data_IF_862135923031
#
_entry.id   IF_862135923031
#
_cell.length_a   1.000
_cell.length_b   1.000
_cell.length_c   1.000
_cell.angle_alpha   90.00
_cell.angle_beta   90.00
_cell.angle_gamma   90.00
#
_symmetry.space_group_name_H-M   'P 1'
#
loop_
_entity.id
_entity.type
_entity.pdbx_description
1 polymer ?
#
# COMPACT_ATOMS: atom_id res chain seq x y z
N UNK A 1 -14.95 50.24 -30.52
CA UNK A 1 -14.08 50.92 -30.26
C UNK A 1 -12.62 50.52 -29.61
N UNK A 2 -12.03 49.78 -30.91
CA UNK A 2 -11.02 50.04 -31.80
C UNK A 2 -9.73 51.06 -31.43
N UNK A 3 -9.02 51.18 -31.54
CA UNK A 3 -7.86 50.95 -32.77
C UNK A 3 -7.25 49.76 -32.79
N UNK A 4 -6.37 49.66 -34.36
CA UNK A 4 -5.89 48.37 -34.72
C UNK A 4 -4.64 49.12 -35.25
N UNK A 5 -3.05 48.67 -35.65
CA UNK A 5 -2.34 48.34 -35.56
C UNK A 5 -1.25 49.34 -36.33
N UNK A 6 -0.03 49.19 -36.43
CA UNK A 6 0.74 49.78 -37.23
C UNK A 6 1.52 48.91 -37.64
N UNK A 7 1.92 47.93 -38.62
CA UNK A 7 2.71 47.66 -40.00
C UNK A 7 3.38 48.67 -40.96
N UNK A 8 4.52 48.41 -41.20
CA UNK A 8 5.76 49.27 -42.14
C UNK A 8 6.82 47.73 -41.87
N UNK A 9 6.72 47.20 -42.87
CA UNK A 9 7.86 47.51 -44.26
C UNK A 9 9.41 47.03 -44.20
N UNK A 10 9.21 45.85 -45.23
CA UNK A 10 10.64 44.93 -45.32
C UNK A 10 11.28 45.99 -46.28
N UNK A 11 12.60 45.36 -46.39
CA UNK A 11 13.00 45.26 -47.91
C UNK A 11 14.18 44.12 -47.83
N UNK A 12 13.80 43.78 -49.04
CA UNK A 12 14.16 42.37 -49.88
C UNK A 12 15.52 42.29 -50.15
N UNK A 13 16.25 41.37 -49.79
CA UNK A 13 17.40 41.15 -50.51
C UNK A 13 17.29 39.48 -51.08
N UNK A 14 17.75 39.20 -52.42
CA UNK A 14 17.62 38.69 -53.66
C UNK A 14 19.35 38.00 -52.89
N UNK A 15 19.25 36.41 -53.30
CA UNK A 15 20.60 35.57 -53.73
C UNK A 15 20.67 34.49 -53.09
N UNK A 16 20.13 33.24 -53.60
CA UNK A 16 20.40 31.64 -54.08
C UNK A 16 20.58 31.03 -53.07
N UNK A 17 20.66 29.40 -52.97
CA UNK A 17 20.08 28.73 -54.27
C UNK A 17 19.31 27.66 -53.36
N UNK A 18 17.89 27.44 -54.48
CA UNK A 18 16.90 26.29 -54.16
C UNK A 18 17.63 24.37 -54.33
N UNK A 19 18.00 23.79 -53.06
CA UNK A 19 17.06 22.23 -53.10
C UNK A 19 17.40 22.14 -52.25
N UNK A 20 16.45 21.28 -50.90
CA UNK A 20 16.63 20.62 -50.13
C UNK A 20 16.18 19.30 -50.45
N UNK A 21 16.75 17.65 -49.90
CA UNK A 21 16.38 16.74 -50.65
C UNK A 21 15.05 16.26 -49.77
N UNK A 22 14.12 15.66 -49.89
CA UNK A 22 12.90 15.25 -49.60
C UNK A 22 13.21 14.22 -48.27
N UNK A 23 13.01 14.03 -47.60
CA UNK A 23 12.32 13.92 -45.94
C UNK A 23 12.15 12.18 -46.22
N UNK A 24 13.10 10.92 -46.28
CA UNK A 24 12.87 9.46 -46.48
C UNK A 24 11.53 9.26 -45.06
N UNK A 25 10.83 8.99 -45.28
CA UNK A 25 10.10 8.24 -43.98
C UNK A 25 10.41 6.95 -44.11
N UNK A 26 11.24 6.56 -42.87
CA UNK A 26 11.58 5.51 -42.74
C UNK A 26 10.32 4.73 -41.55
N UNK A 27 9.51 4.06 -42.60
CA UNK A 27 8.67 2.87 -41.83
C UNK A 27 8.96 1.65 -41.19
N UNK A 28 9.08 1.66 -40.00
CA UNK A 28 9.50 1.43 -38.91
C UNK A 28 8.10 0.02 -39.04
N UNK A 29 8.80 -1.28 -39.88
CA UNK A 29 8.19 -2.19 -39.68
C UNK A 29 8.44 -3.50 -38.56
N UNK A 30 7.63 -3.31 -37.37
CA UNK A 30 7.51 -4.43 -36.56
C UNK A 30 7.22 -5.52 -37.16
N UNK A 31 7.48 -6.85 -36.51
CA UNK A 31 7.26 -8.24 -37.30
C UNK A 31 5.66 -8.83 -36.13
N UNK A 32 5.00 -9.20 -36.26
CA UNK A 32 3.85 -9.72 -35.46
C UNK A 32 4.21 -10.38 -33.96
N UNK A 33 4.16 -9.95 -32.81
CA UNK A 33 4.62 -11.21 -31.56
C UNK A 33 3.35 -11.14 -31.54
N UNK A 34 3.03 -12.74 -31.83
CA UNK A 34 1.60 -13.27 -31.50
C UNK A 34 1.90 -13.74 -30.01
N UNK A 35 1.54 -13.09 -28.79
CA UNK A 35 1.67 -13.39 -27.47
C UNK A 35 0.21 -13.35 -27.12
N UNK A 36 -0.60 -14.76 -26.91
CA UNK A 36 -2.06 -14.47 -26.54
C UNK A 36 -1.99 -14.09 -25.02
N UNK A 37 -2.67 -13.35 -24.92
CA UNK A 37 -3.52 -12.65 -22.98
C UNK A 37 -4.26 -14.10 -22.63
N UNK A 38 -3.77 -14.83 -22.58
CA UNK A 38 -4.79 -15.22 -21.68
C UNK A 38 -4.31 -15.51 -19.91
N UNK A 39 -5.02 -14.40 -19.36
CA UNK A 39 -5.44 -14.68 -17.70
C UNK A 39 -6.75 -14.52 -17.90
N UNK A 40 -7.97 -15.36 -17.41
CA UNK A 40 -9.47 -14.98 -17.32
C UNK A 40 -9.23 -14.45 -15.94
N UNK A 41 -9.58 -13.07 -15.87
CA UNK A 41 -10.44 -12.65 -15.19
C UNK A 41 -11.89 -12.85 -15.09
N UNK A 42 -12.68 -13.02 -14.31
CA UNK A 42 -13.97 -13.00 -14.65
C UNK A 42 -14.56 -11.86 -14.16
N UNK A 43 -15.24 -11.55 -15.15
CA UNK A 43 -15.40 -10.18 -14.99
C UNK A 43 -16.81 -10.34 -14.23
N UNK A 44 -17.03 -9.30 -13.15
CA UNK A 44 -18.17 -9.64 -12.07
C UNK A 44 -18.91 -8.33 -12.66
N UNK A 45 -19.75 -8.71 -13.66
CA UNK A 45 -20.73 -7.50 -14.39
C UNK A 45 -21.95 -7.43 -13.32
N UNK A 46 -21.67 -6.15 -12.05
CA UNK A 46 -22.93 -5.48 -11.60
C UNK A 46 -22.90 -3.98 -12.27
N UNK A 47 -23.66 -3.88 -13.60
CA UNK A 47 -24.28 -2.60 -14.12
C UNK A 47 -25.63 -2.32 -13.23
N UNK A 48 -25.39 -1.26 -12.68
CA UNK A 48 -26.81 -0.41 -12.77
C UNK A 48 -27.99 -0.85 -11.93
N UNK A 49 -28.46 -0.58 -10.57
CA UNK A 49 -30.01 -0.91 -10.13
C UNK A 49 -30.16 1.06 -10.05
N UNK A 50 -31.35 1.50 -11.09
CA UNK A 50 -31.86 2.42 -10.92
C UNK A 50 -32.45 2.38 -9.36
N UNK A 51 -32.97 3.61 -8.80
CA UNK A 51 -33.98 3.59 -7.49
C UNK A 51 -35.36 4.16 -8.01
N UNK A 52 -35.72 3.21 -7.91
CA UNK A 52 -37.46 3.12 -8.30
C UNK A 52 -38.59 2.01 -6.83
N UNK A 53 -38.53 3.05 -6.14
CA UNK A 53 -39.16 2.56 -4.63
C UNK A 53 -40.58 1.73 -5.12
N UNK A 54 -40.98 0.48 -4.66
CA UNK A 54 -42.38 0.09 -4.62
C UNK A 54 -42.86 -1.17 -3.65
N UNK A 55 -42.96 -1.15 -2.39
CA UNK A 55 -43.09 -2.20 -1.37
C UNK A 55 -44.36 -3.09 -2.29
N UNK A 56 -43.40 -4.91 -1.84
CA UNK A 56 -44.31 -5.62 -1.67
C UNK A 56 -43.83 -7.12 -0.79
N UNK A 57 -44.59 -7.63 0.13
CA UNK A 57 -44.16 -7.77 0.93
C UNK A 57 -43.92 -10.02 0.59
N UNK A 58 -43.39 -10.14 0.64
CA UNK A 58 -43.28 -12.11 0.66
C UNK A 58 -42.36 -12.31 1.40
N UNK A 59 -42.96 -13.39 2.16
CA UNK A 59 -42.25 -14.50 3.00
C UNK A 59 -41.29 -15.36 2.16
N UNK A 60 -39.67 -15.72 2.53
CA UNK A 60 -38.76 -16.22 2.27
C UNK A 60 -37.92 -17.21 2.89
N UNK A 61 -38.59 -18.38 3.08
CA UNK A 61 -38.11 -19.32 3.73
C UNK A 61 -36.93 -20.12 3.17
N UNK A 62 -35.66 -19.74 4.32
CA UNK A 62 -34.40 -20.99 4.08
C UNK A 62 -33.59 -20.59 3.18
N UNK A 63 -32.67 -19.73 3.37
CA UNK A 63 -31.08 -19.59 3.15
C UNK A 63 -30.13 -20.09 3.87
N UNK A 64 -29.10 -20.87 3.90
CA UNK A 64 -28.33 -21.67 4.75
C UNK A 64 -27.10 -20.07 5.14
N UNK A 65 -27.25 -20.14 6.25
CA UNK A 65 -26.54 -19.24 6.77
C UNK A 65 -25.11 -18.98 5.98
N UNK A 66 -25.47 -17.37 5.98
CA UNK A 66 -24.32 -16.78 5.24
C UNK A 66 -22.69 -17.38 5.87
N UNK A 67 -22.25 -17.75 5.57
CA UNK A 67 -20.44 -17.74 6.80
C UNK A 67 -20.30 -16.35 7.14
N UNK A 68 -20.23 -15.99 8.12
CA UNK A 68 -19.90 -14.28 8.45
C UNK A 68 -18.80 -13.91 7.55
N UNK A 69 -18.67 -12.66 7.37
CA UNK A 69 -17.84 -12.74 6.50
C UNK A 69 -17.01 -11.57 7.80
N UNK A 70 -15.93 -12.04 8.04
CA UNK A 70 -14.84 -11.52 8.83
C UNK A 70 -14.74 -10.09 8.72
N UNK A 71 -15.09 -9.84 9.92
CA UNK A 71 -15.15 -7.67 10.71
C UNK A 71 -13.94 -7.37 10.41
N UNK A 72 -12.71 -8.16 10.47
CA UNK A 72 -11.75 -6.98 9.66
C UNK A 72 -10.94 -7.85 8.67
N UNK A 73 -10.16 -7.28 7.85
CA UNK A 73 -9.56 -7.67 6.90
C UNK A 73 -8.05 -8.15 7.64
N UNK A 74 -7.64 -7.08 8.20
CA UNK A 74 -5.80 -7.34 8.66
C UNK A 74 -6.14 -9.13 9.44
N UNK A 75 -5.04 -9.77 8.83
CA UNK A 75 -5.06 -11.16 9.64
C UNK A 75 -3.67 -11.02 10.82
N UNK A 76 -3.52 -10.19 12.17
CA UNK A 76 -3.00 -10.10 12.99
C UNK A 76 -2.75 -11.38 13.88
N UNK A 77 -1.49 -11.99 14.06
CA UNK A 77 -1.18 -12.80 14.40
C UNK A 77 -0.75 -12.32 16.32
N UNK A 78 -2.18 -12.73 17.20
CA UNK A 78 -2.41 -11.76 18.29
C UNK A 78 -1.14 -13.14 19.16
N UNK A 79 -1.56 -14.89 18.82
CA UNK A 79 -0.28 -15.58 19.42
C UNK A 79 0.80 -15.78 19.41
N UNK A 80 1.36 -15.37 18.38
CA UNK A 80 2.89 -14.47 17.94
C UNK A 80 3.30 -13.47 18.47
N UNK A 81 2.61 -12.39 18.89
CA UNK A 81 2.53 -11.19 19.69
C UNK A 81 2.65 -11.40 21.39
N UNK A 82 2.05 -12.82 21.98
CA UNK A 82 2.28 -12.56 23.22
C UNK A 82 3.40 -14.08 23.37
N UNK A 83 3.51 -14.88 22.11
CA UNK A 83 4.74 -15.75 22.33
C UNK A 83 5.79 -14.87 22.50
N UNK A 84 6.40 -13.74 21.88
CA UNK A 84 7.19 -12.93 21.33
C UNK A 84 7.53 -11.54 22.15
N UNK A 85 6.70 -11.96 23.22
CA UNK A 85 6.32 -10.12 23.94
C UNK A 85 7.30 -9.16 24.44
N UNK A 86 8.91 -9.88 24.52
CA UNK A 86 9.93 -9.57 25.10
C UNK A 86 10.37 -8.38 23.97
N UNK A 87 10.74 -9.59 22.37
CA UNK A 87 11.05 -9.03 21.25
C UNK A 87 10.39 -7.66 20.90
N UNK A 88 8.23 -7.77 21.05
CA UNK A 88 8.10 -6.40 20.68
C UNK A 88 7.77 -5.24 21.20
N UNK A 89 8.04 -5.66 22.47
CA UNK A 89 8.55 -4.46 23.03
C UNK A 89 9.06 -3.64 23.13
N UNK A 90 10.80 -4.20 22.89
CA UNK A 90 12.13 -3.58 22.53
C UNK A 90 11.62 -3.24 21.57
N UNK A 91 11.06 -3.81 20.03
CA UNK A 91 10.65 -3.23 18.57
C UNK A 91 9.70 -1.34 19.03
N UNK A 92 8.43 -2.17 20.18
CA UNK A 92 8.01 -0.51 20.14
C UNK A 92 8.50 0.65 20.83
N UNK A 93 9.85 0.05 21.63
CA UNK A 93 10.78 1.25 22.20
C UNK A 93 11.52 1.99 21.03
N UNK A 94 11.87 1.02 20.46
CA UNK A 94 13.05 1.51 19.73
C UNK A 94 12.55 2.34 18.09
N UNK A 95 11.33 1.96 17.77
CA UNK A 95 10.16 2.77 16.98
C UNK A 95 9.72 3.70 17.14
N UNK A 96 9.67 3.94 18.43
CA UNK A 96 9.43 5.70 19.39
C UNK A 96 7.61 5.65 18.89
N UNK A 97 7.32 4.21 19.12
CA UNK A 97 5.67 3.34 18.66
C UNK A 97 4.98 4.09 19.57
N UNK A 98 3.68 4.32 19.29
CA UNK A 98 2.40 5.02 20.58
C UNK A 98 1.62 3.31 20.79
N UNK A 99 2.10 2.31 20.20
CA UNK A 99 1.59 0.53 20.78
C UNK A 99 1.54 0.54 22.34
N UNK A 100 0.28 0.25 22.22
CA UNK A 100 0.67 -0.35 24.32
C UNK A 100 0.52 -1.81 23.98
N UNK A 101 1.73 -2.28 24.51
CA UNK A 101 1.67 -3.77 24.51
C UNK A 101 0.82 -4.72 25.27
N UNK A 102 1.20 -4.06 26.46
CA UNK A 102 0.26 -4.52 28.21
C UNK A 102 -0.99 -4.69 27.97
N UNK A 103 -1.94 -3.44 27.08
CA UNK A 103 -3.29 -3.38 26.80
C UNK A 103 -3.38 -4.56 25.52
N UNK A 104 -3.06 -4.94 24.99
CA UNK A 104 -3.16 -5.83 23.65
C UNK A 104 -2.86 -7.33 24.26
N UNK A 105 -2.22 -7.59 25.34
CA UNK A 105 -1.86 -8.78 26.11
C UNK A 105 -2.96 -9.32 26.54
N UNK A 106 -3.19 -7.96 27.46
CA UNK A 106 -4.49 -8.26 28.69
C UNK A 106 -5.72 -8.81 27.75
N UNK A 107 -6.00 -8.01 26.42
CA UNK A 107 -6.98 -8.35 25.64
C UNK A 107 -6.96 -9.64 25.16
N UNK A 108 -5.72 -9.79 25.00
CA UNK A 108 -5.69 -11.07 24.22
C UNK A 108 -5.88 -12.44 25.36
N UNK A 109 -5.48 -12.35 26.35
CA UNK A 109 -5.94 -13.06 27.52
C UNK A 109 -7.28 -12.98 27.93
N UNK A 110 -8.35 -11.63 27.83
CA UNK A 110 -9.51 -11.93 28.21
C UNK A 110 -10.07 -12.81 26.78
N UNK A 111 -9.80 -12.22 25.64
CA UNK A 111 -10.26 -13.22 24.40
C UNK A 111 -9.70 -14.59 24.41
N UNK A 112 -8.73 -15.07 24.54
CA UNK A 112 -8.92 -16.28 24.98
C UNK A 112 -9.75 -17.21 26.20
N UNK A 113 -9.89 -16.63 27.31
CA UNK A 113 -10.97 -16.88 28.16
C UNK A 113 -12.14 -17.31 27.99
N UNK A 114 -12.76 -15.72 27.14
CA UNK A 114 -13.97 -15.83 26.61
C UNK A 114 -13.97 -16.61 25.36
N UNK A 115 -13.18 -16.94 24.54
CA UNK A 115 -13.25 -17.86 23.90
C UNK A 115 -13.72 -19.37 24.09
N UNK A 116 -12.67 -19.48 25.19
CA UNK A 116 -12.75 -21.10 26.02
C UNK A 116 -14.11 -21.26 26.58
N UNK A 117 -14.64 -20.43 27.05
CA UNK A 117 -15.94 -20.65 28.22
C UNK A 117 -17.28 -20.38 26.50
N UNK A 118 -17.13 -19.59 25.62
CA UNK A 118 -18.05 -19.78 24.45
C UNK A 118 -17.98 -21.61 24.34
N UNK A 119 -17.29 -21.70 23.91
CA UNK A 119 -16.90 -23.49 23.24
C UNK A 119 -17.70 -24.46 24.67
N UNK A 120 -16.71 -24.40 26.02
CA UNK A 120 -17.28 -24.95 26.84
C UNK A 120 -19.20 -24.95 27.42
N UNK A 121 -19.87 -24.14 26.63
CA UNK A 121 -21.14 -23.51 27.26
C UNK A 121 -21.63 -24.21 25.51
N UNK A 122 -21.49 -24.21 24.64
CA UNK A 122 -21.23 -25.11 23.60
C UNK A 122 -21.09 -27.00 23.12
N UNK A 123 -20.46 -26.83 23.94
CA UNK A 123 -20.27 -28.44 24.11
C UNK A 123 -21.54 -29.14 25.20
N UNK A 124 -21.86 -28.26 26.39
CA UNK A 124 -22.75 -28.64 27.33
C UNK A 124 -24.02 -28.19 26.55
N UNK A 125 -24.33 -27.54 25.96
CA UNK A 125 -25.67 -27.63 25.22
C UNK A 125 -25.68 -28.83 23.88
N UNK A 126 -24.08 -29.31 23.46
CA UNK A 126 -24.61 -30.05 22.53
C UNK A 126 -24.94 -31.50 23.31
N UNK A 127 -23.98 -31.63 24.87
CA UNK A 127 -24.60 -32.94 25.56
C UNK A 127 -25.99 -32.99 25.80
N UNK A 128 -26.43 -31.38 26.24
CA UNK A 128 -28.17 -31.64 26.50
C UNK A 128 -29.05 -31.83 25.29
N UNK A 129 -28.38 -31.50 23.92
CA UNK A 129 -29.36 -32.02 22.88
C UNK A 129 -29.46 -33.35 22.74
N UNK A 130 -28.05 -34.02 23.05
CA UNK A 130 -27.62 -35.57 23.07
C UNK A 130 -29.03 -36.21 23.76
N UNK A 131 -28.87 -35.81 25.31
CA UNK A 131 -29.43 -36.12 26.23
C UNK A 131 -30.76 -36.47 26.02
N UNK A 132 -31.64 -35.52 25.08
CA UNK A 132 -32.82 -35.57 24.68
C UNK A 132 -33.16 -36.27 23.11
N UNK A 133 -31.68 -37.22 22.96
CA UNK A 133 -32.02 -38.23 22.10
C UNK A 133 -33.05 -39.59 22.56
N UNK A 134 -34.42 -39.39 22.59
CA UNK A 134 -34.49 -41.30 23.04
C UNK A 134 -36.22 -40.91 23.97
N UNK A 135 -36.34 -41.57 24.40
CA UNK A 135 -37.84 -41.90 25.25
C UNK A 135 -37.81 -41.40 26.36
N UNK A 136 -37.86 -40.05 27.03
CA UNK A 136 -38.20 -39.46 27.85
C UNK A 136 -39.52 -39.06 28.34
N UNK A 137 -39.25 -39.18 29.66
CA UNK A 137 -41.13 -38.67 30.87
C UNK A 137 -41.01 -37.02 30.85
N UNK A 138 -42.06 -36.48 29.92
CA UNK A 138 -42.58 -35.39 29.22
C UNK A 138 -42.14 -34.39 30.61
N UNK A 139 -42.00 -34.14 31.47
CA UNK A 139 -41.13 -33.26 33.01
C UNK A 139 -39.71 -33.09 32.47
N UNK A 140 -38.75 -34.14 31.73
CA UNK A 140 -37.59 -34.06 32.37
C UNK A 140 -37.04 -33.45 30.88
N UNK A 141 -38.09 -33.89 29.90
CA UNK A 141 -38.41 -33.62 28.36
C UNK A 141 -37.95 -31.99 28.61
N UNK A 142 -39.59 -31.47 29.34
CA UNK A 142 -39.18 -29.92 29.73
C UNK A 142 -38.14 -29.45 30.36
N UNK A 143 -37.56 -29.87 31.36
CA UNK A 143 -36.57 -29.27 32.38
C UNK A 143 -35.06 -29.25 31.34
N UNK A 144 -34.91 -30.01 30.26
CA UNK A 144 -34.01 -29.99 29.14
C UNK A 144 -33.91 -28.88 28.41
N UNK A 145 -35.31 -28.40 27.86
CA UNK A 145 -35.53 -27.44 26.96
C UNK A 145 -35.46 -26.48 27.37
N UNK A 146 -35.73 -26.39 29.06
CA UNK A 146 -35.52 -24.82 29.18
C UNK A 146 -34.23 -24.26 29.66
N UNK A 147 -33.62 -25.47 29.96
CA UNK A 147 -32.09 -25.64 29.98
C UNK A 147 -31.28 -25.23 28.58
N UNK A 148 -31.53 -25.99 28.19
CA UNK A 148 -30.97 -25.68 26.90
C UNK A 148 -31.38 -24.10 25.82
N UNK A 149 -32.63 -23.34 26.39
CA UNK A 149 -32.93 -22.68 25.55
C UNK A 149 -31.96 -21.23 26.61
N UNK A 150 -31.79 -21.72 28.18
CA UNK A 150 -30.84 -20.66 28.96
C UNK A 150 -30.01 -20.62 28.74
N UNK A 151 -28.93 -21.47 28.45
CA UNK A 151 -27.55 -21.86 27.88
C UNK A 151 -27.65 -20.88 26.31
N UNK A 152 -28.56 -21.19 25.71
CA UNK A 152 -28.50 -20.43 23.90
C UNK A 152 -28.86 -18.69 24.11
N UNK A 153 -29.59 -18.43 25.08
CA UNK A 153 -29.23 -17.15 25.33
C UNK A 153 -28.22 -16.62 25.75
N UNK A 154 -27.35 -17.20 27.21
CA UNK A 154 -26.23 -17.04 27.69
C UNK A 154 -24.99 -17.25 26.25
N UNK A 155 -24.97 -18.16 25.60
CA UNK A 155 -24.08 -18.17 24.32
C UNK A 155 -24.12 -16.96 23.47
N UNK A 156 -25.02 -17.00 23.34
CA UNK A 156 -25.61 -15.35 22.55
C UNK A 156 -25.30 -13.76 22.78
N UNK A 157 -25.02 -13.93 24.39
CA UNK A 157 -24.68 -12.88 25.03
C UNK A 157 -23.34 -12.78 24.92
N UNK A 158 -22.75 -13.93 25.30
CA UNK A 158 -20.99 -14.13 25.56
C UNK A 158 -20.32 -13.65 23.82
N UNK A 159 -20.99 -14.17 22.90
CA UNK A 159 -20.77 -13.96 21.71
C UNK A 159 -20.84 -12.67 20.80
N UNK A 160 -21.86 -11.91 21.52
CA UNK A 160 -21.70 -10.51 21.33
C UNK A 160 -20.62 -9.68 21.93
N UNK A 161 -20.18 -9.83 23.15
CA UNK A 161 -19.12 -9.57 24.01
C UNK A 161 -17.90 -10.56 23.53
N UNK A 162 -17.95 -11.28 22.87
CA UNK A 162 -16.40 -12.00 22.02
C UNK A 162 -16.01 -10.61 20.73
N UNK A 163 -17.33 -10.78 20.18
CA UNK A 163 -17.05 -9.90 19.23
C UNK A 163 -16.47 -8.20 18.86
N UNK A 164 -17.09 -7.43 20.65
CA UNK A 164 -17.05 -6.74 21.08
C UNK A 164 -15.29 -6.77 21.57
N UNK A 165 -14.84 -7.30 21.96
CA UNK A 165 -13.12 -7.67 22.48
C UNK A 165 -12.38 -8.03 21.19
N UNK A 166 -12.88 -8.68 20.73
CA UNK A 166 -12.06 -9.07 19.31
C UNK A 166 -11.69 -7.89 18.51
N UNK A 167 -12.98 -6.77 18.45
CA UNK A 167 -12.79 -5.49 17.91
C UNK A 167 -11.74 -4.91 18.76
N UNK A 168 -12.14 -4.90 19.86
CA UNK A 168 -10.95 -3.82 20.93
C UNK A 168 -9.87 -4.27 20.61
N UNK A 169 -9.27 -5.62 20.66
CA UNK A 169 -8.00 -6.16 20.54
C UNK A 169 -7.59 -5.77 19.46
N UNK A 170 -8.10 -5.79 17.83
CA UNK A 170 -7.68 -5.70 16.70
C UNK A 170 -7.42 -4.53 16.71
N UNK A 171 -8.13 -3.35 17.32
CA UNK A 171 -7.64 -1.91 17.00
C UNK A 171 -6.43 -1.80 17.41
N UNK A 172 -6.33 -2.51 19.20
CA UNK A 172 -5.13 -2.00 19.37
C UNK A 172 -3.81 -2.77 18.92
N UNK A 173 -3.91 -3.89 18.49
CA UNK A 173 -2.72 -5.01 18.21
C UNK A 173 -2.55 -4.22 16.26
N UNK A 174 -3.49 -3.70 15.76
CA UNK A 174 -2.59 -2.82 14.70
C UNK A 174 -2.37 -1.82 14.60
N UNK A 175 -1.78 -1.21 15.75
CA UNK A 175 -0.80 0.07 16.03
C UNK A 175 0.39 -0.86 15.90
N UNK A 176 0.85 -2.13 16.42
CA UNK A 176 1.89 -2.07 16.70
C UNK A 176 2.59 -2.17 15.33
N UNK A 177 4.00 -1.97 15.07
CA UNK A 177 4.42 -1.53 13.76
C UNK A 177 5.33 -3.12 13.54
N UNK A 178 5.85 -3.30 12.30
CA UNK A 178 6.33 -4.36 12.10
C UNK A 178 7.71 -4.33 12.41
N UNK A 179 8.18 -5.44 12.81
CA UNK A 179 9.52 -5.97 13.46
C UNK A 179 10.68 -5.32 12.53
N UNK A 180 11.50 -5.02 13.33
CA UNK A 180 12.97 -4.29 12.60
C UNK A 180 13.89 -5.13 12.41
N UNK A 181 14.66 -4.90 11.16
CA UNK A 181 15.66 -5.83 10.76
C UNK A 181 16.82 -5.47 12.04
N UNK A 182 17.47 -6.75 11.97
CA UNK A 182 18.56 -6.58 13.07
C UNK A 182 19.37 -6.01 12.60
N UNK A 183 19.61 -5.47 11.58
CA UNK A 183 20.71 -4.65 11.01
C UNK A 183 20.36 -3.33 11.05
N UNK A 184 19.29 -3.06 11.71
CA UNK A 184 18.83 -1.97 11.19
C UNK A 184 19.59 -0.90 12.74
N UNK A 185 19.90 0.41 12.02
CA UNK A 185 20.88 1.63 12.85
C UNK A 185 19.84 1.47 14.36
N UNK A 186 20.15 1.91 15.41
CA UNK A 186 19.17 2.26 16.21
C UNK A 186 19.37 3.44 16.67
N UNK A 187 18.82 4.36 16.39
CA UNK A 187 18.64 5.89 16.66
C UNK A 187 18.06 6.51 16.07
N UNK A 188 18.55 8.32 15.58
CA UNK A 188 18.36 8.75 14.74
C UNK A 188 19.29 8.86 13.37
N UNK A 189 19.12 10.10 12.68
CA UNK A 189 19.00 10.42 10.89
C UNK A 189 20.80 10.93 11.08
N UNK A 190 21.88 10.86 12.46
CA UNK A 190 22.66 11.43 12.82
C UNK A 190 23.76 10.92 11.71
N UNK A 191 23.55 9.80 10.86
CA UNK A 191 25.49 9.00 10.51
C UNK A 191 25.44 8.12 9.19
N UNK A 192 25.82 9.31 8.21
CA UNK A 192 25.92 8.76 6.53
C UNK A 192 26.79 9.93 6.10
N UNK A 193 28.00 9.05 5.40
CA UNK A 193 29.38 9.39 4.47
C UNK A 193 29.12 9.33 3.33
N UNK A 194 29.35 10.60 2.36
CA UNK A 194 29.70 9.86 0.93
C UNK A 194 29.65 11.22 0.06
N UNK A 195 30.98 11.28 -0.77
CA UNK A 195 31.30 11.79 -1.65
C UNK A 195 31.88 13.67 -1.55
N UNK A 196 32.41 14.06 -2.96
CA UNK A 196 32.47 15.49 -3.05
C UNK A 196 31.86 15.92 -4.19
N UNK A 197 30.61 17.19 -3.49
CA UNK A 197 29.93 17.99 -4.34
C UNK A 197 30.58 18.36 -5.16
N UNK A 198 29.87 19.40 -6.45
CA UNK A 198 30.29 19.61 -7.46
C UNK A 198 30.77 20.73 -7.16
N UNK A 199 32.29 21.31 -7.10
CA UNK A 199 32.72 22.89 -7.52
C UNK A 199 32.27 23.89 -8.55
N UNK A 200 31.83 24.90 -8.02
CA UNK A 200 31.32 25.91 -8.76
C UNK A 200 31.89 27.13 -8.86
N UNK A 201 32.60 28.08 -9.91
CA UNK A 201 33.45 29.07 -9.97
C UNK A 201 32.34 30.07 -9.89
N UNK A 202 31.33 29.74 -9.56
CA UNK A 202 30.05 30.97 -8.94
C UNK A 202 29.53 30.37 -7.79
N UNK A 203 28.80 31.35 -7.22
CA UNK A 203 27.71 31.41 -6.29
C UNK A 203 26.63 31.08 -6.70
N UNK A 204 26.47 29.04 -6.88
CA UNK A 204 25.08 28.41 -7.22
C UNK A 204 23.94 29.07 -6.68
N UNK A 205 23.04 29.32 -7.26
CA UNK A 205 21.59 29.86 -6.81
C UNK A 205 21.03 28.95 -6.78
N UNK A 206 19.84 28.81 -5.74
CA UNK A 206 18.93 27.82 -5.67
C UNK A 206 17.89 27.27 -6.66
N UNK A 207 16.87 26.76 -6.46
CA UNK A 207 15.68 26.58 -7.50
C UNK A 207 14.41 27.78 -7.76
N UNK A 208 14.43 28.36 -6.81
CA UNK A 208 13.43 29.06 -6.81
C UNK A 208 13.84 30.70 -7.63
N UNK A 209 15.13 31.37 -6.96
CA UNK A 209 15.62 32.00 -7.77
C UNK A 209 16.38 31.92 -9.45
N UNK A 210 16.08 30.24 -9.81
CA UNK A 210 17.11 30.07 -11.45
C UNK A 210 15.33 30.05 -11.76
N UNK A 211 14.93 29.20 -11.05
CA UNK A 211 13.02 29.15 -11.57
C UNK A 211 12.15 30.31 -12.12
N UNK A 212 12.20 31.51 -10.80
CA UNK A 212 11.62 32.59 -11.24
C UNK A 212 12.59 33.44 -12.41
N UNK A 213 14.19 33.48 -12.52
CA UNK A 213 14.81 33.90 -13.40
C UNK A 213 14.40 33.59 -14.38
N UNK A 214 14.30 32.47 -15.09
CA UNK A 214 13.95 31.24 -16.24
C UNK A 214 11.90 31.43 -16.33
N UNK A 215 11.30 32.04 -15.30
CA UNK A 215 10.12 32.20 -15.76
C UNK A 215 9.38 30.68 -15.48
N UNK A 216 9.92 29.59 -14.55
CA UNK A 216 9.15 28.21 -14.68
C UNK A 216 8.65 28.01 -13.42
N UNK A 217 8.32 28.50 -12.66
CA UNK A 217 7.20 28.56 -11.93
C UNK A 217 6.16 29.98 -11.60
N UNK A 218 4.96 29.71 -11.15
CA UNK A 218 3.85 30.79 -10.84
C UNK A 218 3.78 30.51 -9.53
N UNK A 219 4.25 30.63 -8.63
CA UNK A 219 3.46 30.69 -7.06
C UNK A 219 2.51 31.52 -6.24
N UNK A 220 2.52 33.06 -7.00
CA UNK A 220 1.84 33.90 -6.94
C UNK A 220 0.26 33.24 -7.16
N UNK A 221 -0.05 33.04 -8.56
CA UNK A 221 -1.41 32.48 -8.88
C UNK A 221 -1.61 31.33 -8.40
N UNK A 222 -1.02 30.67 -7.97
CA UNK A 222 -0.84 29.45 -7.31
C UNK A 222 -1.44 29.55 -6.07
N UNK A 223 -0.73 30.04 -5.28
CA UNK A 223 -1.79 30.82 -3.77
C UNK A 223 -2.53 31.52 -3.89
N UNK A 224 -3.10 32.58 -4.85
CA UNK A 224 -4.36 33.16 -4.96
C UNK A 224 -5.86 31.68 -5.53
N UNK A 225 -5.46 30.85 -6.01
CA UNK A 225 -6.49 29.37 -6.94
C UNK A 225 -6.64 28.72 -5.37
N UNK A 226 -5.22 28.00 -5.29
CA UNK A 226 -5.21 26.49 -4.52
C UNK A 226 -4.67 26.70 -3.10
N UNK A 227 -4.05 27.78 -2.61
CA UNK A 227 -3.87 28.49 -1.26
C UNK A 227 -2.07 28.15 -1.17
N UNK A 228 -1.63 28.36 -0.07
CA UNK A 228 -0.35 28.03 0.35
C UNK A 228 0.34 26.46 -0.54
N UNK A 229 1.63 26.76 -0.58
CA UNK A 229 2.49 25.63 -0.85
C UNK A 229 2.01 24.87 -2.30
N UNK A 230 0.95 25.29 -3.26
CA UNK A 230 0.78 24.56 -4.25
C UNK A 230 1.67 25.59 -5.40
N UNK A 231 1.89 25.31 -6.69
CA UNK A 231 2.60 26.11 -7.77
C UNK A 231 2.32 25.43 -9.15
N UNK A 232 2.04 26.69 -10.16
CA UNK A 232 2.10 26.12 -11.26
C UNK A 232 3.44 25.47 -12.14
N UNK A 233 3.94 24.93 -12.71
CA UNK A 233 4.82 24.62 -13.93
C UNK A 233 4.79 25.36 -14.94
N UNK A 234 5.61 25.95 -15.72
CA UNK A 234 5.17 26.72 -17.02
C UNK A 234 6.72 26.13 -17.93
N UNK A 235 6.98 26.84 -18.90
CA UNK A 235 7.51 26.70 -20.00
C UNK A 235 8.88 24.99 -19.86
N UNK A 236 9.80 25.56 -20.29
CA UNK A 236 10.66 24.43 -19.80
C UNK A 236 10.63 23.69 -18.90
N UNK A 237 10.13 23.65 -17.64
CA UNK A 237 9.98 23.25 -16.50
C UNK A 237 8.89 21.81 -16.48
N UNK A 238 7.43 22.00 -17.36
CA UNK A 238 6.91 21.10 -17.88
C UNK A 238 7.21 20.35 -19.03
N UNK A 239 8.15 20.43 -19.81
CA UNK A 239 8.72 19.78 -20.99
C UNK A 239 9.94 18.97 -19.85
N UNK A 240 10.66 19.35 -18.69
CA UNK A 240 11.29 18.40 -18.01
C UNK A 240 10.36 17.54 -17.36
N UNK A 241 9.44 18.09 -16.34
CA UNK A 241 8.48 17.17 -15.78
C UNK A 241 8.41 15.94 -16.54
N UNK A 242 7.67 15.91 -17.93
CA UNK A 242 6.83 14.91 -18.54
C UNK A 242 8.03 13.75 -18.75
N UNK A 243 8.97 14.32 -19.28
CA UNK A 243 10.78 13.86 -19.83
C UNK A 243 11.24 12.55 -18.87
N UNK A 244 10.89 13.83 -17.57
CA UNK A 244 11.80 12.83 -16.42
C UNK A 244 10.77 11.82 -15.89
N UNK A 245 9.53 11.32 -16.12
CA UNK A 245 7.97 10.49 -15.44
C UNK A 245 8.40 9.33 -16.75
N UNK A 246 8.40 9.99 -18.13
CA UNK A 246 8.20 8.90 -19.14
C UNK A 246 9.80 8.67 -19.47
N UNK A 247 10.78 8.89 -19.25
CA UNK A 247 12.33 8.41 -19.15
C UNK A 247 12.40 7.52 -17.92
N UNK A 248 12.07 7.92 -16.33
CA UNK A 248 11.92 6.80 -15.53
C UNK A 248 11.28 5.54 -15.71
N UNK A 249 9.93 5.55 -16.00
CA UNK A 249 8.93 5.42 -16.56
C UNK A 249 9.71 3.56 -17.26
N UNK A 250 9.97 3.99 -18.67
CA UNK A 250 10.68 3.66 -19.75
C UNK A 250 12.38 2.80 -19.09
N UNK A 251 13.28 3.25 -18.16
CA UNK A 251 14.23 2.58 -18.00
C UNK A 251 13.73 1.21 -16.74
N UNK A 252 12.97 1.74 -15.57
CA UNK A 252 12.54 0.74 -15.21
C UNK A 252 11.81 -0.32 -15.72
N UNK A 253 11.33 0.11 -16.88
CA UNK A 253 10.63 -1.40 -17.96
C UNK A 253 11.57 -1.92 -18.57
N UNK A 254 12.37 -1.50 -18.72
CA UNK A 254 13.49 -2.23 -19.11
C UNK A 254 14.28 -3.41 -18.17
N UNK A 255 14.29 -3.06 -16.94
CA UNK A 255 14.05 -4.28 -15.73
C UNK A 255 12.91 -5.24 -15.70
N UNK A 256 12.12 -5.22 -16.73
CA UNK A 256 11.02 -6.18 -16.80
C UNK A 256 10.01 -5.51 -15.69
N UNK A 257 9.70 -4.57 -15.15
CA UNK A 257 8.55 -4.13 -14.63
C UNK A 257 7.16 -4.10 -15.30
N UNK A 258 6.08 -4.53 -14.87
CA UNK A 258 4.80 -3.81 -15.75
C UNK A 258 5.05 -2.46 -15.04
N UNK A 259 4.44 -1.60 -16.57
CA UNK A 259 3.91 0.05 -16.14
C UNK A 259 2.76 0.15 -15.76
N UNK A 260 2.13 0.97 -14.98
CA UNK A 260 0.87 1.15 -14.54
C UNK A 260 0.47 2.82 -14.29
N UNK A 261 -0.48 3.12 -14.60
CA UNK A 261 -0.96 4.15 -14.36
C UNK A 261 -2.40 3.88 -13.14
N UNK A 262 -2.09 4.31 -11.95
CA UNK A 262 -3.17 3.91 -11.28
C UNK A 262 -4.37 5.25 -11.37
N UNK A 263 -5.38 4.30 -10.36
CA UNK A 263 -6.74 5.47 -9.82
C UNK A 263 -5.78 6.40 -8.75
N UNK A 264 -6.23 7.51 -8.68
CA UNK A 264 -6.04 8.77 -7.97
C UNK A 264 -7.08 8.61 -6.70
N UNK A 265 -7.81 8.17 -6.78
CA UNK A 265 -9.40 8.34 -5.87
C UNK A 265 -9.29 6.45 -5.44
N UNK A 266 -9.70 6.38 -3.90
CA UNK A 266 -9.24 5.06 -3.76
C UNK A 266 -10.10 4.77 -2.01
N UNK A 267 -11.03 4.07 -1.79
CA UNK A 267 -11.39 3.44 -0.48
C UNK A 267 -10.68 4.11 0.32
N UNK A 268 -11.01 4.41 1.87
CA UNK A 268 -10.15 5.29 2.86
C UNK A 268 -10.15 3.69 3.38
N UNK A 269 -10.21 2.89 3.36
CA UNK A 269 -10.10 1.30 3.70
C UNK A 269 -9.15 0.93 3.11
N UNK A 270 -8.71 1.16 2.07
CA UNK A 270 -7.36 0.71 1.82
C UNK A 270 -6.22 1.51 2.07
N UNK A 271 -6.47 2.83 2.09
CA UNK A 271 -4.84 3.75 2.42
C UNK A 271 -4.81 3.35 3.98
N UNK A 272 -5.88 2.95 4.69
CA UNK A 272 -5.92 2.45 6.56
C UNK A 272 -4.59 1.68 6.44
N UNK A 273 -4.29 0.91 5.75
CA UNK A 273 -3.67 -0.77 5.56
C UNK A 273 -2.32 0.37 5.54
N UNK A 274 -1.77 1.21 5.12
CA UNK A 274 -0.84 1.92 4.45
C UNK A 274 0.20 3.02 5.47
N UNK A 275 -0.92 3.99 5.82
CA UNK A 275 -0.96 5.33 7.10
C UNK A 275 -1.51 4.92 7.84
N UNK A 276 -1.10 4.59 9.00
CA UNK A 276 -1.55 4.71 10.24
C UNK A 276 -1.49 5.97 10.94
N UNK A 277 -2.19 7.45 11.40
CA UNK A 277 -2.07 8.42 11.57
C UNK A 277 -1.39 8.45 13.03
N UNK A 278 -0.12 9.28 13.33
CA UNK A 278 0.19 9.24 14.17
C UNK A 278 -0.34 10.59 14.74
N UNK A 279 -1.81 9.78 15.27
CA UNK A 279 -2.45 11.36 16.10
C UNK A 279 -3.64 11.83 15.22
N UNK A 280 -4.33 13.28 15.66
CA UNK A 280 -5.30 13.57 15.01
C UNK A 280 -5.66 14.33 13.88
N UNK A 281 -3.93 14.85 13.35
CA UNK A 281 -3.75 15.07 11.47
C UNK A 281 -3.77 13.65 10.86
N UNK A 282 -4.42 13.60 9.90
CA UNK A 282 -4.64 13.07 8.53
C UNK A 282 -3.47 13.66 8.01
N UNK A 283 -2.76 12.62 7.06
CA UNK A 283 -2.00 13.49 5.80
C UNK A 283 -2.88 13.43 4.48
N UNK A 284 -4.00 12.41 4.71
CA UNK A 284 -4.87 12.04 3.96
C UNK A 284 -5.88 12.90 3.53
N UNK A 285 -6.03 13.53 2.19
CA UNK A 285 -7.61 14.19 1.42
C UNK A 285 -8.61 13.59 1.53
N UNK A 286 -9.91 13.19 2.21
CA UNK A 286 -10.84 12.66 2.14
C UNK A 286 -11.97 13.79 1.49
N UNK A 287 -12.79 12.78 0.55
CA UNK A 287 -14.00 13.07 -0.07
C UNK A 287 -15.08 13.20 1.01
N UNK A 288 -15.91 14.48 1.18
CA UNK A 288 -16.66 14.28 1.54
C UNK A 288 -18.05 13.70 0.80
N UNK A 289 -18.86 13.30 1.91
CA UNK A 289 -20.01 12.22 1.61
C UNK A 289 -20.01 11.30 0.94
N UNK A 290 -18.35 10.40 1.32
CA UNK A 290 -18.16 9.14 0.68
C UNK A 290 -17.64 8.34 1.13
N UNK A 291 -17.06 6.80 1.24
CA UNK A 291 -15.80 6.15 2.00
C UNK A 291 -14.49 6.12 0.94
N UNK A 292 -14.44 7.39 0.18
CA UNK A 292 -12.99 7.70 -0.96
C UNK A 292 -11.98 8.97 0.09
N UNK A 293 -10.88 8.80 -0.51
CA UNK A 293 -9.85 9.54 -0.46
C UNK A 293 -9.11 9.50 -1.50
N UNK A 294 -8.05 10.52 -1.60
CA UNK A 294 -7.02 11.27 -2.12
C UNK A 294 -5.43 10.00 -1.74
N UNK A 295 -5.00 9.49 -2.68
CA UNK A 295 -3.62 9.10 -2.38
C UNK A 295 -2.78 9.74 -2.27
N UNK A 296 -1.61 9.35 -1.52
CA UNK A 296 -0.39 10.34 -0.91
C UNK A 296 0.62 9.76 -1.76
N UNK A 297 0.82 8.00 -2.23
CA UNK A 297 1.68 7.51 -3.39
C UNK A 297 1.09 6.37 -3.92
N UNK A 298 1.08 6.03 -5.51
CA UNK A 298 0.88 4.73 -6.17
C UNK A 298 1.18 3.88 -5.79
N UNK A 299 1.71 3.43 -4.54
CA UNK A 299 1.89 2.28 -4.06
C UNK A 299 0.59 1.40 -3.25
N UNK A 300 0.00 2.48 -2.87
CA UNK A 300 -1.47 2.44 -2.17
C UNK A 300 -2.31 1.60 -3.12
N UNK A 301 -2.79 1.95 -4.66
CA UNK A 301 -3.83 1.51 -5.47
C UNK A 301 -3.07 0.40 -6.13
N UNK A 302 -1.64 0.02 -6.37
CA UNK A 302 -0.92 -0.37 -6.63
C UNK A 302 -0.93 -2.09 -6.04
N UNK A 303 -0.69 -2.05 -4.46
CA UNK A 303 -0.81 -3.20 -3.72
C UNK A 303 -2.09 -3.61 -3.56
N UNK A 304 -3.18 -2.42 -4.33
CA UNK A 304 -4.73 -2.74 -3.87
C UNK A 304 -5.35 -3.77 -5.25
N UNK A 305 -4.57 -3.79 -6.52
CA UNK A 305 -4.56 -4.62 -7.19
C UNK A 305 -4.41 -5.78 -6.42
N UNK A 306 -4.22 -6.81 -5.77
CA UNK A 306 -3.68 -7.71 -5.57
C UNK A 306 -4.89 -8.10 -3.74
N UNK A 307 -5.56 -7.36 -3.51
CA UNK A 307 -6.20 -7.33 -2.30
C UNK A 307 -6.96 -8.43 -2.58
N UNK A 308 -7.12 -9.00 -1.12
CA UNK A 308 -7.82 -10.18 -1.09
C UNK A 308 -7.67 -11.63 -2.23
N UNK A 309 -6.83 -11.86 -2.98
CA UNK A 309 -5.93 -12.59 -3.77
C UNK A 309 -5.50 -13.34 -3.50
N UNK A 310 -5.02 -14.78 -3.92
CA UNK A 310 -3.99 -15.99 -3.67
C UNK A 310 -3.61 -16.18 -5.21
N UNK A 311 -2.42 -15.41 -4.77
CA UNK A 311 -1.71 -15.65 -6.13
C UNK A 311 -0.85 -16.82 -6.24
N UNK A 312 -0.37 -17.60 -7.57
CA UNK A 312 -0.06 -18.72 -7.82
C UNK A 312 1.42 -18.51 -7.76
N UNK A 313 2.65 -19.65 -6.88
CA UNK A 313 4.11 -19.14 -6.53
C UNK A 313 4.48 -18.80 -8.18
N UNK A 314 3.89 -19.19 -9.58
CA UNK A 314 4.53 -19.59 -10.84
C UNK A 314 4.45 -17.61 -11.46
N UNK A 315 3.47 -17.08 -10.66
CA UNK A 315 3.18 -15.72 -11.12
C UNK A 315 4.78 -14.54 -10.45
N UNK A 316 5.41 -15.20 -9.40
CA UNK A 316 5.72 -14.44 -8.55
C UNK A 316 7.44 -14.50 -8.69
N UNK A 317 8.46 -13.58 -8.12
CA UNK A 317 8.03 -11.87 -8.19
C UNK A 317 7.07 -11.29 -9.19
N UNK A 318 6.00 -10.43 -9.12
CA UNK A 318 5.25 -9.01 -9.75
C UNK A 318 6.11 -8.28 -9.09
N UNK A 319 6.32 -7.07 -10.39
CA UNK A 319 7.10 -6.00 -10.17
C UNK A 319 6.61 -5.10 -11.14
N UNK A 320 6.06 -3.84 -10.48
CA UNK A 320 5.18 -3.29 -10.96
C UNK A 320 5.70 -1.80 -10.98
N UNK A 321 5.91 -0.94 -11.70
CA UNK A 321 6.15 0.82 -12.03
C UNK A 321 5.30 1.42 -12.56
N UNK A 322 4.76 2.46 -11.39
CA UNK A 322 3.32 3.35 -11.54
C UNK A 322 3.54 4.74 -11.61
N UNK A 323 2.86 5.27 -12.14
CA UNK A 323 2.59 6.59 -12.34
C UNK A 323 1.34 7.36 -11.49
N UNK A 324 1.57 8.44 -10.70
CA UNK A 324 0.22 8.69 -10.43
C UNK A 324 0.67 10.86 -9.50
N UNK A 325 -0.30 11.25 -9.64
CA UNK A 325 0.07 12.68 -8.95
C UNK A 325 -0.74 11.76 -7.42
N UNK A 326 0.06 13.16 -6.14
CA UNK A 326 0.39 12.41 -5.51
C UNK A 326 0.08 13.59 -4.61
N UNK A 327 -1.19 12.98 -3.26
CA UNK A 327 -1.26 13.93 -2.78
C UNK A 327 -1.67 14.24 -1.24
N UNK A 328 -0.85 14.99 -0.47
CA UNK A 328 -0.33 15.24 0.95
C UNK A 328 -0.49 16.31 1.27
N UNK A 329 -1.07 16.35 3.08
CA UNK A 329 -0.59 17.51 3.68
C UNK A 329 0.56 17.82 3.38
N UNK A 330 1.51 17.44 3.50
CA UNK A 330 3.22 17.41 3.26
C UNK A 330 4.05 16.46 2.73
N UNK A 331 4.16 16.69 1.52
CA UNK A 331 5.14 16.60 0.73
C UNK A 331 4.73 15.12 -0.62
N UNK A 332 5.49 15.36 -1.35
CA UNK A 332 5.25 13.95 -2.36
C UNK A 332 6.52 13.09 -2.84
N UNK A 333 6.64 12.11 -2.59
CA UNK A 333 7.43 11.00 -3.39
C UNK A 333 7.25 9.99 -4.21
N UNK A 334 7.67 9.33 -5.04
CA UNK A 334 7.14 8.55 -6.27
C UNK A 334 7.41 7.03 -6.01
N UNK A 335 7.03 6.22 -6.38
CA UNK A 335 7.11 4.34 -5.45
C UNK A 335 7.36 3.46 -6.48
N UNK A 336 7.75 2.50 -6.56
CA UNK A 336 7.40 1.53 -7.48
C UNK A 336 7.56 0.01 -6.53
N UNK A 337 6.14 -0.65 -6.57
CA UNK A 337 5.70 -1.61 -5.71
C UNK A 337 6.41 -3.07 -6.52
N UNK A 338 6.24 -3.92 -5.42
CA UNK A 338 6.67 -5.52 -5.56
C UNK A 338 5.79 -6.34 -4.83
N UNK A 339 5.60 -7.47 -5.55
CA UNK A 339 5.62 -8.73 -4.50
C UNK A 339 6.13 -9.83 -4.28
N UNK A 340 6.58 -10.44 -3.23
CA UNK A 340 7.54 -11.69 -2.43
C UNK A 340 9.07 -10.72 -2.61
N UNK A 341 9.15 -10.46 -1.56
CA UNK A 341 10.36 -9.87 -1.01
C UNK A 341 11.28 -10.78 -0.21
N UNK A 342 11.99 -11.92 -0.82
CA UNK A 342 13.20 -12.01 -0.57
C UNK A 342 14.20 -11.16 -0.46
N UNK A 343 15.57 -11.37 0.38
CA UNK A 343 16.68 -9.89 0.59
C UNK A 343 16.94 -9.04 -0.83
N UNK A 344 17.10 -10.20 -1.37
CA UNK A 344 17.37 -9.63 -3.05
C UNK A 344 16.52 -8.70 -3.69
N UNK A 345 15.35 -8.59 -3.64
CA UNK A 345 14.25 -7.51 -4.05
C UNK A 345 14.77 -6.13 -3.86
N UNK A 346 15.27 -5.80 -2.22
CA UNK A 346 15.05 -4.53 -1.73
C UNK A 346 16.53 -4.37 -1.94
N UNK A 347 17.78 -4.70 -2.21
CA UNK A 347 18.84 -4.69 -3.18
C UNK A 347 19.02 -4.09 -4.29
N UNK A 348 17.96 -5.09 -5.39
CA UNK A 348 17.78 -4.54 -6.54
C UNK A 348 16.76 -3.28 -6.79
N UNK A 349 15.94 -3.02 -6.02
CA UNK A 349 15.20 -1.36 -5.55
C UNK A 349 16.00 -0.45 -5.76
N UNK A 350 16.80 -0.58 -4.61
CA UNK A 350 18.00 0.42 -4.46
C UNK A 350 19.33 0.72 -5.12
N UNK A 351 19.63 -0.48 -5.74
CA UNK A 351 20.04 -0.51 -7.09
C UNK A 351 19.70 0.59 -8.42
N UNK A 352 17.90 0.33 -8.65
CA UNK A 352 17.90 1.14 -9.32
C UNK A 352 17.47 2.39 -9.26
N UNK A 353 17.22 2.69 -8.31
CA UNK A 353 16.96 4.45 -7.92
C UNK A 353 18.43 4.41 -8.07
N UNK A 354 19.68 4.20 -7.98
CA UNK A 354 20.81 4.72 -7.90
C UNK A 354 21.48 4.73 -9.06
N UNK A 355 21.13 3.49 -9.77
CA UNK A 355 21.54 4.11 -11.37
C UNK A 355 20.61 4.71 -12.09
N UNK A 356 19.23 5.48 -11.66
CA UNK A 356 18.80 6.45 -12.51
C UNK A 356 19.40 7.33 -11.81
N UNK A 357 19.60 7.98 -10.63
CA UNK A 357 20.35 9.52 -10.28
C UNK A 357 21.57 9.63 -10.63
N UNK A 358 22.68 8.38 -10.58
CA UNK A 358 23.48 8.51 -11.36
C UNK A 358 23.65 8.74 -12.94
N UNK A 359 22.32 8.16 -13.65
CA UNK A 359 22.14 8.86 -15.01
C UNK A 359 22.42 10.12 -15.22
N UNK A 360 21.83 10.29 -14.05
CA UNK A 360 20.88 11.94 -14.72
C UNK A 360 22.13 13.16 -14.01
N UNK A 361 23.30 12.20 -13.79
CA UNK A 361 24.51 12.69 -12.98
C UNK A 361 24.41 13.61 -11.61
N UNK A 362 23.42 13.02 -10.86
CA UNK A 362 23.37 13.46 -9.55
C UNK A 362 24.39 13.40 -8.40
N UNK A 363 24.56 13.79 -7.49
CA UNK A 363 25.69 13.54 -6.54
C UNK A 363 24.68 13.23 -5.44
N UNK A 364 24.53 12.28 -5.31
CA UNK A 364 23.97 11.59 -3.74
C UNK A 364 24.43 10.86 -2.98
N UNK A 365 23.73 10.45 -1.85
CA UNK A 365 24.20 9.10 -1.12
C UNK A 365 22.87 8.49 -0.38
N UNK A 366 23.36 7.30 0.17
CA UNK A 366 22.01 6.35 0.71
C UNK A 366 22.28 6.41 1.79
N UNK A 367 21.34 6.02 2.44
CA UNK A 367 21.27 5.91 4.12
C UNK A 367 20.57 4.76 4.61
N UNK A 368 21.06 4.11 5.44
CA UNK A 368 20.18 3.06 5.99
C UNK A 368 19.27 3.58 7.05
N UNK A 369 17.95 3.78 7.20
CA UNK A 369 16.97 4.79 7.86
C UNK A 369 17.41 4.00 9.35
N UNK A 370 17.59 4.38 10.72
CA UNK A 370 17.00 4.42 11.78
C UNK A 370 15.62 3.75 12.01
N UNK A 371 15.47 2.76 13.42
CA UNK A 371 14.52 2.37 14.01
C UNK A 371 13.43 3.27 14.32
N UNK A 372 13.74 4.23 14.85
CA UNK A 372 12.67 5.45 14.78
C UNK A 372 11.95 6.17 13.72
N UNK A 373 12.69 6.11 12.38
CA UNK A 373 12.23 6.72 11.15
C UNK A 373 11.55 5.63 10.30
N UNK A 374 11.83 4.27 10.38
CA UNK A 374 11.03 2.98 9.43
C UNK A 374 9.35 3.63 9.28
N UNK A 375 8.85 4.15 10.03
CA UNK A 375 7.40 4.18 10.11
C UNK A 375 6.75 2.70 10.46
N UNK A 376 4.97 2.67 10.57
CA UNK A 376 4.75 1.72 11.23
C UNK A 376 4.88 0.30 9.80
N UNK A 377 5.00 0.33 8.84
CA UNK A 377 5.41 -0.86 7.75
C UNK A 377 6.25 -0.95 7.53
N UNK A 378 7.61 -0.55 7.62
CA UNK A 378 8.77 -1.02 7.22
C UNK A 378 9.74 -1.89 8.15
N UNK A 379 10.24 -2.96 7.34
CA UNK A 379 10.94 -3.80 8.55
C UNK A 379 12.88 -3.40 8.08
N UNK A 380 12.75 -3.09 6.73
CA UNK A 380 13.71 -2.17 6.66
C UNK A 380 13.91 -1.42 5.61
N UNK A 381 14.60 -0.15 5.06
CA UNK A 381 14.77 0.80 4.54
C UNK A 381 15.65 1.83 4.66
N UNK A 382 15.80 2.37 3.33
CA UNK A 382 16.65 3.07 2.25
C UNK A 382 16.34 4.48 2.31
N UNK A 383 16.90 5.41 2.59
CA UNK A 383 16.54 6.77 2.00
C UNK A 383 18.20 7.01 0.63
N UNK A 384 17.54 7.65 -0.61
CA UNK A 384 18.53 8.46 -1.15
C UNK A 384 18.03 9.71 -1.48
N UNK A 385 19.47 10.60 -0.59
CA UNK A 385 19.35 11.84 -0.85
C UNK A 385 20.54 12.48 -1.86
N UNK A 386 19.68 13.34 -2.60
CA UNK A 386 20.84 14.18 -3.13
C UNK A 386 21.12 15.52 -2.73
N UNK A 387 22.39 15.60 -3.42
CA UNK A 387 23.05 17.62 -2.62
C UNK A 387 21.93 18.37 -3.94
N UNK A 388 21.87 19.48 -2.95
CA UNK A 388 21.05 19.96 -3.44
C UNK A 388 22.08 21.65 -3.50
N UNK A 389 23.21 22.08 -4.82
CA UNK A 389 23.79 23.14 -4.39
C UNK A 389 23.55 24.18 -3.55
N UNK A 390 22.50 25.18 -4.38
CA UNK A 390 22.19 26.52 -4.02
C UNK A 390 21.14 26.56 -2.52
N UNK A 391 21.15 25.18 -1.66
CA UNK A 391 20.53 25.04 -0.52
C UNK A 391 21.70 24.69 0.88
N UNK A 392 22.83 24.26 -0.08
CA UNK A 392 24.16 23.87 0.73
C UNK A 392 23.45 22.79 1.83
N UNK A 393 22.50 21.89 1.38
CA UNK A 393 22.59 20.56 2.04
C UNK A 393 21.85 19.60 1.38
N UNK A 394 21.83 18.45 1.80
CA UNK A 394 21.58 17.21 1.16
C UNK A 394 19.88 17.31 1.28
N UNK A 395 18.75 16.69 0.29
CA UNK A 395 17.27 16.53 0.85
C UNK A 395 17.12 14.98 0.06
N UNK A 396 16.25 14.72 0.86
CA UNK A 396 15.87 13.22 0.79
C UNK A 396 14.81 13.29 -0.83
N UNK A 397 15.44 12.31 -1.84
CA UNK A 397 14.65 12.27 -3.58
C UNK A 397 14.62 11.12 -4.06
N UNK A 398 14.24 9.79 -2.78
CA UNK A 398 13.77 8.73 -2.84
C UNK A 398 13.76 7.73 -1.22
N UNK A 399 13.12 6.88 -1.33
CA UNK A 399 12.83 5.99 -0.54
C UNK A 399 12.35 4.29 -0.63
N UNK A 400 13.30 3.97 -0.58
CA UNK A 400 12.86 1.96 -0.49
C UNK A 400 12.66 1.03 0.69
N UNK A 401 11.44 0.17 0.76
CA UNK A 401 11.19 -0.19 2.02
C UNK A 401 11.06 -1.49 1.84
N UNK A 402 11.66 -2.35 2.63
CA UNK A 402 10.99 -3.40 2.32
C UNK A 402 9.79 -3.97 3.69
N UNK A 403 8.65 -4.72 3.58
CA UNK A 403 7.36 -4.30 4.60
C UNK A 403 6.74 -5.67 4.95
N UNK A 404 7.90 -6.94 4.83
CA UNK A 404 7.84 -8.18 5.20
C UNK A 404 6.26 -8.37 4.79
N UNK A 405 5.59 -9.04 5.39
CA UNK A 405 4.38 -9.86 5.01
C UNK A 405 3.41 -8.67 5.93
N UNK A 406 3.65 -7.32 6.33
CA UNK A 406 2.92 -6.48 7.35
C UNK A 406 1.15 -5.80 6.73
N UNK A 407 1.82 -5.46 4.95
CA UNK A 407 0.95 -5.13 4.23
C UNK A 407 0.10 -6.26 3.64
N UNK A 408 0.44 -7.09 3.59
CA UNK A 408 -0.08 -8.53 2.60
C UNK A 408 -1.26 -8.84 3.97
N UNK A 409 -0.68 -8.79 5.02
CA UNK A 409 -1.71 -9.71 6.58
C UNK A 409 -3.01 -8.62 6.44
N UNK A 410 -2.82 -7.75 6.20
CA UNK A 410 -3.85 -6.16 5.95
C UNK A 410 -4.34 -6.50 5.25
N UNK A 411 -3.74 -6.68 3.96
CA UNK A 411 -4.79 -6.47 2.48
C UNK A 411 -5.30 -8.37 1.94
N UNK A 412 -4.77 -8.97 2.72
CA UNK A 412 -5.45 -10.34 2.68
C UNK A 412 -4.37 -11.11 1.28
N UNK A 413 -3.46 -10.50 1.06
CA UNK A 413 -2.62 -11.29 -0.03
C UNK A 413 -1.84 -12.37 0.36
N UNK A 414 -2.14 -13.18 -0.68
CA UNK A 414 -1.98 -14.33 -0.03
C UNK A 414 -1.13 -15.52 -1.24
N UNK A 415 0.04 -16.05 -1.50
CA UNK A 415 0.08 -17.21 -2.08
C UNK A 415 -0.11 -18.69 -2.08
N UNK A 416 -0.05 -19.62 -2.95
CA UNK A 416 -0.06 -20.99 -2.64
C UNK A 416 1.51 -21.41 -3.49
N UNK A 417 2.16 -21.86 -2.61
CA UNK A 417 3.57 -22.19 -2.86
C UNK A 417 3.44 -23.68 -3.34
N UNK A 418 4.44 -23.65 -4.28
CA UNK A 418 4.65 -24.92 -5.30
C UNK A 418 5.47 -25.73 -4.11
N UNK A 419 4.37 -27.06 -4.04
CA UNK A 419 5.41 -28.07 -3.34
C UNK A 419 7.05 -28.21 -3.87
N UNK A 420 7.92 -28.14 -3.04
CA UNK A 420 9.24 -28.72 -3.14
C UNK A 420 9.05 -29.63 -3.65
N UNK A 421 9.69 -30.61 -4.87
CA UNK A 421 9.44 -32.15 -4.88
C UNK A 421 10.40 -32.69 -3.38
N UNK A 422 9.96 -33.07 -2.46
CA UNK A 422 10.37 -34.08 -1.15
C UNK A 422 10.16 -35.85 -2.53
N UNK A 423 11.56 -36.08 -2.65
CA UNK A 423 11.39 -37.55 -2.78
C UNK A 423 11.64 -38.37 -1.38
N UNK A 424 10.72 -38.38 -1.02
CA UNK A 424 10.21 -39.34 0.40
C UNK A 424 9.38 -39.78 0.15
N UNK A 425 8.17 -40.68 -0.53
CA UNK A 425 7.52 -42.01 0.38
C UNK A 425 6.25 -41.25 1.22
N UNK A 426 4.48 -42.09 0.64
CA UNK A 426 3.89 -42.53 1.05
C UNK A 426 2.75 -40.86 1.01
N UNK A 427 1.48 -41.17 0.16
CA UNK A 427 0.49 -40.08 0.61
C UNK A 427 -0.72 -40.81 0.94
N UNK A 428 -0.45 -40.58 2.47
CA UNK A 428 -1.94 -40.35 3.39
C UNK A 428 -2.28 -39.01 3.35
N UNK A 429 -3.70 -39.11 2.80
CA UNK A 429 -4.35 -37.86 2.57
C UNK A 429 -4.33 -36.74 3.74
N UNK A 430 -4.24 -35.86 3.90
CA UNK A 430 -4.05 -35.10 5.03
C UNK A 430 -4.87 -33.40 3.90
N UNK A 431 -5.54 -33.29 4.45
CA UNK A 431 -6.31 -31.93 4.29
C UNK A 431 -5.75 -30.58 3.78
N UNK A 432 -5.57 -29.46 3.30
CA UNK A 432 -5.93 -28.19 3.52
C UNK A 432 -4.25 -28.04 2.74
N UNK A 433 -4.01 -27.20 1.62
CA UNK A 433 -2.82 -26.68 0.98
C UNK A 433 -2.92 -25.12 1.41
N UNK A 434 -2.33 -24.95 2.39
CA UNK A 434 -1.90 -23.65 2.75
C UNK A 434 -1.41 -22.53 2.25
N UNK A 435 -2.77 -22.13 2.17
CA UNK A 435 -1.72 -20.61 1.57
C UNK A 435 -0.95 -19.59 2.74
N UNK A 436 -0.01 -18.98 1.93
CA UNK A 436 1.45 -17.95 2.77
C UNK A 436 1.19 -16.77 2.12
N UNK A 437 1.40 -16.27 3.00
CA UNK A 437 1.44 -14.70 3.31
C UNK A 437 2.57 -13.73 2.01
N UNK A 438 2.19 -13.18 1.09
CA UNK A 438 3.07 -12.41 0.36
C UNK A 438 3.84 -11.51 1.09
N UNK A 439 5.25 -11.27 0.58
CA UNK A 439 6.59 -10.47 1.20
C UNK A 439 6.04 -9.02 0.48
N UNK A 440 5.79 -7.95 0.89
CA UNK A 440 6.14 -6.58 0.25
C UNK A 440 7.33 -5.91 -0.31
N UNK A 441 7.57 -4.79 -1.07
CA UNK A 441 8.73 -4.17 -1.13
C UNK A 441 8.32 -3.30 -1.98
N UNK A 442 8.88 -1.91 -1.72
CA UNK A 442 8.29 -0.55 -2.15
C UNK A 442 9.38 0.35 -2.63
#
# INVERSE_FOLDING_TARGET
>A
MIPRPWFLTSPSIAGLPSQLPPLQTVALHFPPCRCKPSLPRAISTSAYHELTSAASSHEEKGALNPTPTPQWRAAIDFKWIRDNKHLVAVNIENRNSAANLELVLDLYEQYCSLQQEVERLREERNVIASKMKGKLEPSVRQDLIEEGKSLKDVISTLEQDLLILTDKLQIEAQIIPNITHPDAPIGGEENSIVGKPREFEFTAKDHLQLGKKLDLFDFDSAAEVSGAKFYYLKNEAVLLEMALINWAISEVSKKRFIPLITPEIVRSSVVEVWFQPRGKNTQVYSIEDSDQCLIGTAEIPVGGIHMDSILPDSALPLKYVAYSHCFERSRCCRQCNQARAERFFHEELIAIEEDLFASLGLHFKTLDMATGDLGAPAYRKFDVEAWMPGLERYGEISSASNCTDFQSRRLGIRYRPTPLDTSASNPKKGKGRSSQLALCTR
#
